data_IF_602948868531
#
_entry.id   IF_602948868531
#
_cell.length_a   1.000
_cell.length_b   1.000
_cell.length_c   1.000
_cell.angle_alpha   90.00
_cell.angle_beta   90.00
_cell.angle_gamma   90.00
#
_symmetry.space_group_name_H-M   'P 1'
#
loop_
_entity.id
_entity.type
_entity.pdbx_description
1 polymer ?
#
# COMPACT_ATOMS: atom_id res chain seq x y z
N UNK A 1 13.15 -9.07 16.94
CA UNK A 1 12.72 -8.04 16.07
C UNK A 1 14.07 -6.89 15.70
N UNK A 2 14.54 -7.37 14.62
CA UNK A 2 15.71 -6.41 14.25
C UNK A 2 15.77 -5.05 13.44
N UNK A 3 16.73 -4.21 13.03
CA UNK A 3 17.06 -3.24 12.37
C UNK A 3 17.09 -3.60 10.69
N UNK A 4 17.05 -2.90 9.89
CA UNK A 4 16.88 -3.40 8.73
C UNK A 4 18.36 -2.83 7.77
N UNK A 5 18.73 -4.14 7.53
CA UNK A 5 20.05 -3.76 6.83
C UNK A 5 20.12 -2.78 5.46
N UNK A 6 20.70 -1.94 5.23
CA UNK A 6 20.69 -0.82 4.21
C UNK A 6 19.89 -1.29 2.63
N UNK A 7 20.55 -2.67 2.17
CA UNK A 7 19.67 -3.20 0.95
C UNK A 7 18.62 -3.80 1.15
N UNK A 8 17.57 -3.97 2.28
CA UNK A 8 16.49 -4.18 2.74
C UNK A 8 15.54 -2.57 2.74
N UNK A 9 16.31 -1.78 3.33
CA UNK A 9 15.88 -0.20 3.68
C UNK A 9 15.42 0.20 2.22
N UNK A 10 16.29 0.27 1.61
CA UNK A 10 16.69 0.43 -0.06
C UNK A 10 15.55 0.51 -1.20
N UNK A 11 15.16 -1.01 -0.81
CA UNK A 11 13.69 -1.46 -1.32
C UNK A 11 12.50 -1.36 -0.95
N UNK A 12 12.37 -1.13 0.48
CA UNK A 12 11.46 -0.41 1.33
C UNK A 12 11.18 0.54 0.35
N UNK A 13 12.26 1.75 1.22
CA UNK A 13 11.74 3.00 0.30
C UNK A 13 11.41 3.52 -1.26
N UNK A 14 11.88 2.34 -1.59
CA UNK A 14 11.93 2.59 -3.61
C UNK A 14 10.41 2.45 -3.66
N UNK A 15 9.92 1.53 -3.25
CA UNK A 15 8.43 0.80 -3.40
C UNK A 15 7.78 1.74 -2.28
N UNK A 16 7.95 2.39 -1.49
CA UNK A 16 6.88 3.66 -0.76
C UNK A 16 7.00 4.68 -1.35
N UNK A 17 8.66 5.60 -2.15
CA UNK A 17 8.75 6.38 -3.35
C UNK A 17 7.66 6.03 -4.65
N UNK A 18 7.83 4.58 -4.89
CA UNK A 18 6.74 4.35 -6.03
C UNK A 18 5.11 5.19 -5.77
N UNK A 19 4.28 5.16 -4.66
CA UNK A 19 3.40 5.69 -3.80
C UNK A 19 3.36 6.83 -3.56
N UNK A 20 4.40 7.61 -2.28
CA UNK A 20 4.20 8.32 -2.18
C UNK A 20 5.45 9.74 -2.42
N UNK A 21 6.06 8.99 -3.21
CA UNK A 21 7.22 9.81 -3.76
C UNK A 21 8.27 10.31 -2.76
N UNK A 22 8.68 12.05 -2.48
CA UNK A 22 9.70 12.07 -1.46
C UNK A 22 8.96 12.43 -0.18
N UNK A 23 7.52 12.55 0.08
CA UNK A 23 6.86 12.20 1.21
C UNK A 23 7.33 11.10 2.30
N UNK A 24 7.90 9.86 1.62
CA UNK A 24 8.92 8.81 2.17
C UNK A 24 9.83 9.40 3.91
N UNK A 25 10.09 10.66 3.40
CA UNK A 25 11.12 11.12 4.42
C UNK A 25 10.91 11.77 5.38
N UNK A 26 9.42 12.37 5.13
CA UNK A 26 8.46 12.67 6.78
C UNK A 26 8.08 12.11 7.52
N UNK A 27 7.80 10.35 6.68
CA UNK A 27 7.11 9.49 7.45
C UNK A 27 8.88 9.38 8.01
N UNK A 28 9.47 8.57 7.97
CA UNK A 28 11.06 8.19 8.70
C UNK A 28 11.69 9.35 9.28
N UNK A 29 11.13 10.85 9.63
CA UNK A 29 11.72 12.09 10.45
C UNK A 29 11.33 11.75 11.40
N UNK A 30 10.07 11.28 11.78
CA UNK A 30 9.50 11.02 13.24
C UNK A 30 10.11 10.53 14.29
N UNK A 31 9.67 10.25 15.58
CA UNK A 31 10.28 9.32 16.42
C UNK A 31 10.16 7.39 16.22
N UNK A 32 9.55 7.18 15.19
CA UNK A 32 9.22 5.99 14.08
C UNK A 32 10.11 5.60 13.45
N UNK A 33 10.60 4.39 13.94
CA UNK A 33 11.17 3.53 13.39
C UNK A 33 11.10 2.26 12.55
N UNK A 34 11.85 1.97 11.43
CA UNK A 34 11.35 0.55 10.26
C UNK A 34 12.08 -0.51 10.99
N UNK A 35 11.40 -1.50 11.56
CA UNK A 35 12.44 -3.01 12.07
C UNK A 35 11.82 -3.94 11.11
N UNK A 36 12.13 -5.16 11.17
CA UNK A 36 12.48 -6.29 10.74
C UNK A 36 12.11 -7.42 11.64
N UNK A 37 10.69 -8.36 11.39
CA UNK A 37 10.52 -9.28 12.23
C UNK A 37 9.93 -10.76 11.00
N UNK A 38 10.23 -11.48 11.16
CA UNK A 38 9.48 -12.30 10.49
C UNK A 38 9.05 -12.09 9.20
N UNK A 39 10.62 -11.64 8.29
CA UNK A 39 10.49 -11.28 6.63
C UNK A 39 8.85 -10.20 6.66
N UNK A 40 8.02 -9.75 7.86
CA UNK A 40 7.42 -8.23 8.16
C UNK A 40 8.25 -7.03 8.17
N UNK A 41 7.65 -6.51 7.64
CA UNK A 41 8.56 -4.68 7.68
C UNK A 41 7.38 -3.81 8.49
N UNK A 42 7.99 -3.48 9.91
CA UNK A 42 6.83 -3.07 11.10
C UNK A 42 7.20 -1.23 11.29
N UNK A 43 6.46 -0.26 11.58
CA UNK A 43 6.57 0.86 11.89
C UNK A 43 6.54 0.59 13.73
N UNK A 44 7.05 1.28 14.22
CA UNK A 44 7.19 1.50 15.79
C UNK A 44 7.99 2.66 15.98
N UNK A 45 7.78 3.01 17.51
CA UNK A 45 8.58 3.80 18.12
C UNK A 45 9.74 3.01 19.27
N UNK A 46 10.95 3.35 19.10
CA UNK A 46 12.33 2.77 20.12
C UNK A 46 11.58 2.62 21.39
N UNK A 47 11.06 3.12 21.93
CA UNK A 47 10.40 3.05 23.38
C UNK A 47 9.19 1.95 23.25
N UNK A 48 9.00 1.28 22.63
CA UNK A 48 8.19 -0.21 21.77
C UNK A 48 8.87 -1.01 21.40
N UNK A 49 10.11 -0.76 20.97
CA UNK A 49 11.09 -1.59 20.57
C UNK A 49 11.75 -2.70 21.53
N UNK A 50 11.86 -1.21 22.39
CA UNK A 50 12.82 -1.94 24.29
C UNK A 50 11.67 -2.67 24.46
N UNK A 51 10.33 -2.18 24.83
CA UNK A 51 9.21 -2.98 25.39
C UNK A 51 9.05 -4.39 25.02
N UNK A 52 9.17 -4.44 23.70
CA UNK A 52 9.00 -6.16 22.86
C UNK A 52 10.13 -6.75 22.97
N UNK A 53 11.45 -6.13 23.81
CA UNK A 53 13.08 -7.02 23.92
C UNK A 53 12.32 -8.31 24.63
N UNK A 54 11.71 -8.27 25.90
CA UNK A 54 11.55 -9.16 26.98
C UNK A 54 10.63 -9.89 26.81
N UNK A 55 10.08 -9.93 25.34
CA UNK A 55 9.18 -10.86 24.58
C UNK A 55 9.99 -11.90 23.54
N UNK A 56 10.14 -13.42 24.07
CA UNK A 56 10.85 -14.41 22.98
C UNK A 56 10.12 -14.31 21.49
N UNK A 57 11.30 -14.40 20.90
CA UNK A 57 10.96 -13.93 19.14
C UNK A 57 9.72 -14.62 18.97
N UNK A 58 9.96 -16.55 19.53
CA UNK A 58 8.77 -17.19 19.00
C UNK A 58 7.84 -16.54 18.96
N UNK A 59 7.50 -15.92 19.86
CA UNK A 59 6.32 -15.41 20.92
C UNK A 59 5.44 -14.12 20.40
N UNK A 60 6.43 -13.64 20.06
CA UNK A 60 6.16 -11.93 19.07
C UNK A 60 5.69 -12.92 17.82
N UNK A 61 4.64 -11.95 17.86
CA UNK A 61 3.63 -12.29 16.41
C UNK A 61 4.37 -10.69 15.22
N UNK A 62 3.34 -9.56 15.63
CA UNK A 62 3.56 -8.21 15.29
C UNK A 62 3.60 -7.40 16.61
N UNK A 63 4.37 -5.96 16.43
CA UNK A 63 4.39 -4.77 16.86
C UNK A 63 3.78 -3.91 16.05
N UNK A 64 3.30 -2.86 16.43
CA UNK A 64 2.78 -1.48 15.63
C UNK A 64 2.35 -1.71 14.30
N UNK A 65 3.23 -0.96 13.55
CA UNK A 65 1.80 -1.01 12.21
C UNK A 65 2.98 -2.08 11.22
N UNK A 66 1.97 -2.66 10.26
CA UNK A 66 2.96 -3.37 9.73
C UNK A 66 2.67 -2.83 7.89
N UNK A 67 3.58 -2.24 7.19
CA UNK A 67 3.89 -1.59 6.35
C UNK A 67 4.23 -2.45 5.49
N UNK A 68 4.62 -3.97 5.46
CA UNK A 68 4.49 -5.05 4.34
C UNK A 68 5.14 -6.02 4.91
N UNK A 69 5.61 -6.88 4.03
CA UNK A 69 6.54 -8.28 3.99
C UNK A 69 7.16 -8.09 2.79
N UNK A 70 8.83 -8.65 2.85
CA UNK A 70 9.27 -9.14 2.39
C UNK A 70 9.11 -10.56 1.75
N UNK A 71 8.67 -10.75 -0.21
CA UNK A 71 8.50 -12.50 -0.51
C UNK A 71 10.16 -13.42 -0.04
N UNK A 72 9.83 -14.58 -0.52
CA UNK A 72 10.59 -15.58 -0.15
C UNK A 72 11.89 -14.77 -1.43
N UNK A 73 11.16 -14.19 -2.28
CA UNK A 73 12.33 -13.79 -3.63
C UNK A 73 13.07 -12.83 -3.80
N UNK A 74 12.77 -12.31 -1.92
CA UNK A 74 13.62 -11.01 -1.53
C UNK A 74 12.95 -9.53 -2.45
N UNK A 75 11.84 -9.75 -2.80
CA UNK A 75 11.12 -8.08 -3.25
C UNK A 75 9.89 -8.04 -1.82
N UNK A 76 10.08 -6.51 -1.87
CA UNK A 76 9.32 -6.26 -1.08
C UNK A 76 7.96 -5.72 -1.17
N UNK A 77 7.04 -6.43 -0.91
CA UNK A 77 5.24 -6.39 -1.27
C UNK A 77 4.94 -5.18 0.21
N UNK A 78 4.24 -4.12 -0.34
CA UNK A 78 3.31 -3.40 0.29
C UNK A 78 1.87 -4.12 1.47
N UNK A 79 2.05 -3.88 2.12
CA UNK A 79 1.02 -4.55 3.02
C UNK A 79 -0.73 -3.67 3.29
N UNK A 80 -1.97 -4.25 3.02
CA UNK A 80 -3.06 -3.39 2.98
C UNK A 80 -3.10 -2.45 4.25
N UNK A 81 -2.51 -3.16 5.29
CA UNK A 81 -2.19 -2.53 7.01
C UNK A 81 -1.54 -0.83 6.71
N UNK A 82 -0.40 -0.88 5.84
CA UNK A 82 -0.23 0.86 5.64
C UNK A 82 -1.10 1.64 4.92
N UNK A 83 -2.49 1.30 4.60
CA UNK A 83 -3.37 2.29 3.59
C UNK A 83 -3.31 3.46 4.15
N UNK A 84 -4.19 3.35 5.64
CA UNK A 84 -4.55 4.37 6.33
C UNK A 84 -3.15 5.36 6.97
N UNK A 85 -2.27 4.72 6.87
CA UNK A 85 -1.31 5.68 7.25
C UNK A 85 -0.40 6.33 5.89
N UNK A 86 -0.14 5.58 4.95
CA UNK A 86 0.55 6.27 3.85
C UNK A 86 -0.75 6.83 2.99
N UNK A 87 -2.18 6.86 3.30
CA UNK A 87 -3.45 7.58 2.47
C UNK A 87 -2.70 8.88 2.42
N UNK A 88 -2.47 9.80 3.52
CA UNK A 88 -2.31 11.03 3.69
C UNK A 88 -1.72 11.90 2.74
N UNK A 89 -0.85 11.12 2.05
CA UNK A 89 0.77 11.37 1.84
C UNK A 89 0.92 10.64 0.05
N UNK A 90 -0.74 10.63 -0.15
CA UNK A 90 -1.12 9.80 -1.88
C UNK A 90 -1.02 10.76 -3.08
N UNK A 91 0.49 10.74 -3.71
CA UNK A 91 0.50 11.85 -4.92
C UNK A 91 -0.52 11.46 -5.82
N UNK A 92 -0.94 10.04 -6.48
CA UNK A 92 -1.88 9.51 -7.01
C UNK A 92 -2.70 8.94 -6.62
N UNK A 93 -4.45 9.63 -6.92
CA UNK A 93 -5.36 9.19 -6.26
C UNK A 93 -6.60 8.75 -6.94
N UNK A 94 -7.10 7.57 -7.51
CA UNK A 94 -8.95 7.39 -8.12
C UNK A 94 -9.56 6.69 -7.16
N UNK A 95 -10.87 7.10 -7.62
CA UNK A 95 -11.87 6.88 -6.88
C UNK A 95 -12.71 6.24 -7.43
N UNK A 96 -13.42 4.91 -7.04
CA UNK A 96 -14.27 4.43 -7.61
C UNK A 96 -16.00 4.78 -6.95
N UNK A 97 -16.71 4.57 -8.10
CA UNK A 97 -18.01 4.69 -8.11
C UNK A 97 -18.82 3.81 -6.95
N UNK A 98 -19.14 4.45 -6.14
CA UNK A 98 -19.94 3.28 -4.93
C UNK A 98 -21.11 1.94 -5.91
N UNK A 99 -21.01 1.90 -7.25
CA UNK A 99 -21.83 0.71 -8.09
C UNK A 99 -20.88 -0.29 -8.38
N UNK A 100 -19.50 0.10 -8.19
CA UNK A 100 -18.20 -0.73 -8.20
C UNK A 100 -17.53 -1.03 -7.38
N UNK A 101 -17.44 -0.45 -5.89
CA UNK A 101 -16.59 -0.58 -4.92
C UNK A 101 -16.56 -1.95 -4.41
N UNK A 102 -17.68 -2.99 -4.44
CA UNK A 102 -17.76 -3.90 -4.01
C UNK A 102 -16.80 -5.11 -5.20
N UNK A 103 -16.52 -4.28 -6.78
CA UNK A 103 -16.22 -5.26 -7.64
C UNK A 103 -14.32 -5.19 -6.99
N UNK A 104 -14.30 -4.09 -7.21
CA UNK A 104 -13.12 -4.07 -6.14
C UNK A 104 -12.11 -4.23 -4.78
N UNK A 105 -13.62 -4.21 -4.32
CA UNK A 105 -12.88 -5.13 -2.43
C UNK A 105 -12.75 -6.82 -2.78
N UNK A 106 -13.88 -6.77 -3.51
CA UNK A 106 -13.56 -8.61 -3.83
C UNK A 106 -12.21 -9.02 -5.11
N UNK A 107 -11.20 -7.64 -5.18
CA UNK A 107 -10.03 -8.35 -5.72
C UNK A 107 -10.01 -7.91 -7.38
N UNK A 108 -10.94 -7.60 -7.69
CA UNK A 108 -11.11 -7.54 -9.41
C UNK A 108 -9.95 -5.99 -9.59
N UNK A 109 -9.46 -6.28 -10.91
CA UNK A 109 -9.53 -4.80 -11.56
C UNK A 109 -10.32 -3.74 -12.15
N UNK A 110 -9.65 -2.87 -12.13
CA UNK A 110 -11.04 -1.64 -12.52
C UNK A 110 -11.14 -1.55 -13.67
N UNK A 111 -12.20 -1.17 -14.31
CA UNK A 111 -12.52 -0.47 -15.67
C UNK A 111 -12.71 0.86 -15.68
N UNK A 112 -12.65 1.64 -16.35
CA UNK A 112 -12.97 3.16 -16.96
C UNK A 112 -14.58 3.28 -16.33
N UNK A 113 -15.37 2.27 -16.57
CA UNK A 113 -16.90 2.73 -16.29
C UNK A 113 -16.62 2.55 -14.81
N UNK A 114 -15.25 1.63 -13.87
CA UNK A 114 -15.86 1.79 -12.75
C UNK A 114 -15.26 2.99 -11.61
N UNK A 115 -14.77 3.90 -12.47
CA UNK A 115 -13.68 4.66 -12.45
C UNK A 115 -14.94 6.28 -11.86
N UNK A 116 -15.03 6.76 -10.54
CA UNK A 116 -15.27 8.05 -10.38
C UNK A 116 -14.71 9.43 -11.06
N UNK A 117 -13.38 9.44 -10.40
CA UNK A 117 -12.27 10.63 -10.99
C UNK A 117 -11.14 9.76 -10.63
N UNK A 118 -10.50 10.56 -11.01
CA UNK A 118 -9.01 10.32 -10.70
C UNK A 118 -8.02 11.17 -10.64
N UNK A 119 -6.82 11.66 -10.08
CA UNK A 119 -5.57 12.76 -10.41
C UNK A 119 -5.16 12.63 -12.09
N UNK A 120 -5.07 14.02 -12.03
CA UNK A 120 -4.50 14.15 -13.60
C UNK A 120 -2.98 13.65 -14.08
N UNK A 121 -3.23 13.49 -15.26
CA UNK A 121 -1.55 13.43 -15.62
C UNK A 121 -1.05 11.88 -15.25
N UNK A 122 -1.34 11.16 -14.30
CA UNK A 122 -1.15 9.73 -13.71
C UNK A 122 -0.22 9.33 -14.81
N UNK A 123 0.97 8.89 -15.03
CA UNK A 123 1.76 7.90 -16.22
C UNK A 123 1.42 6.72 -15.77
N UNK A 124 1.39 5.69 -17.31
CA UNK A 124 1.74 4.35 -17.06
C UNK A 124 2.31 4.21 -16.15
N UNK A 125 1.88 2.56 -15.45
CA UNK A 125 2.65 1.70 -14.04
C UNK A 125 2.76 2.56 -13.41
N UNK A 126 2.37 3.23 -13.14
CA UNK A 126 2.18 4.53 -11.57
C UNK A 126 1.80 4.17 -10.79
N UNK A 127 1.78 4.11 -9.30
CA UNK A 127 1.09 3.59 -8.28
C UNK A 127 0.26 4.44 -7.64
N UNK A 128 -0.81 4.32 -7.41
CA UNK A 128 -2.14 4.76 -7.24
C UNK A 128 -2.63 4.04 -5.91
N UNK A 129 -3.03 4.78 -5.15
CA UNK A 129 -4.07 4.80 -3.74
C UNK A 129 -5.60 5.13 -4.60
N UNK A 130 -6.52 4.05 -4.10
CA UNK A 130 -7.48 3.78 -4.22
C UNK A 130 -8.72 4.11 -3.33
N UNK A 131 -9.50 5.44 -3.28
CA UNK A 131 -11.00 5.70 -2.94
C UNK A 131 -11.89 5.17 -3.39
N UNK A 132 -13.16 5.28 -1.98
CA UNK A 132 -14.27 5.24 -2.61
C UNK A 132 -14.70 6.68 -3.06
N UNK A 133 -15.98 7.26 -3.31
CA UNK A 133 -16.41 8.00 -3.25
C UNK A 133 -16.70 9.37 -1.98
N UNK A 134 -16.61 8.61 -0.48
CA UNK A 134 -16.69 9.22 0.45
C UNK A 134 -15.44 9.14 1.10
N UNK A 135 -13.98 9.62 0.04
CA UNK A 135 -12.65 9.78 0.42
C UNK A 135 -12.42 8.80 1.12
N UNK A 136 -12.97 7.31 1.82
CA UNK A 136 -12.25 6.12 2.37
C UNK A 136 -11.80 5.27 1.76
N UNK A 137 -10.19 5.39 2.25
CA UNK A 137 -8.89 4.42 1.33
C UNK A 137 -9.88 3.02 1.45
N UNK A 138 -9.58 2.38 -0.02
CA UNK A 138 -10.03 0.85 -0.29
C UNK A 138 -8.59 0.16 -0.55
N UNK A 139 -7.99 0.71 -1.35
CA UNK A 139 -6.60 -0.27 -1.57
C UNK A 139 -5.63 0.72 -2.14
N UNK A 140 -4.86 -0.34 -2.97
CA UNK A 140 -3.47 0.06 -4.12
C UNK A 140 -3.67 -0.07 -4.92
N UNK A 141 -3.12 0.61 -6.18
CA UNK A 141 -3.11 -0.05 -7.41
C UNK A 141 -2.10 0.06 -8.43
N UNK A 142 -2.41 0.19 -9.22
CA UNK A 142 -1.51 0.47 -10.96
C UNK A 142 -2.02 1.09 -11.69
N UNK A 143 -1.45 1.87 -12.57
CA UNK A 143 -2.30 2.47 -13.47
C UNK A 143 -1.64 1.43 -14.86
N UNK A 144 -2.88 1.15 -15.94
CA UNK A 144 -2.68 0.64 -16.87
C UNK A 144 -2.62 1.42 -18.22
N UNK A 145 -3.05 2.44 -18.10
CA UNK A 145 -2.80 3.51 -19.55
C UNK A 145 -2.37 4.85 -19.31
N UNK A 146 -1.89 5.35 -20.41
CA UNK A 146 -1.34 6.57 -20.42
C UNK A 146 -1.94 7.88 -19.74
N UNK A 147 -1.72 8.90 -19.84
CA UNK A 147 -2.67 10.46 -19.55
C UNK A 147 -3.85 10.14 -20.58
N UNK A 148 -3.13 10.20 -21.85
CA UNK A 148 -3.50 10.74 -23.33
C UNK A 148 -4.51 9.25 -23.90
N UNK A 149 -4.33 8.46 -23.46
CA UNK A 149 -5.08 6.74 -23.57
C UNK A 149 -6.41 6.67 -22.39
N UNK A 150 -6.05 7.42 -21.45
CA UNK A 150 -6.80 7.34 -20.49
C UNK A 150 -8.25 8.13 -20.68
N UNK A 151 -7.69 9.10 -21.45
CA UNK A 151 -9.25 10.24 -22.02
C UNK A 151 -10.08 9.44 -22.96
N UNK A 152 -9.01 8.43 -23.80
CA UNK A 152 -9.22 8.36 -24.70
C UNK A 152 -10.22 7.06 -24.73
N UNK A 153 -10.29 6.51 -23.46
CA UNK A 153 -10.74 4.99 -23.21
C UNK A 153 -12.02 4.88 -22.85
N UNK A 154 -12.35 3.65 -23.58
CA UNK A 154 -14.14 3.29 -23.61
C UNK A 154 -14.36 2.82 -22.17
N UNK A 155 -15.24 2.79 -21.60
CA UNK A 155 -15.84 1.94 -20.71
C UNK A 155 -15.64 0.87 -19.97
N UNK A 156 -14.99 -0.25 -20.77
CA UNK A 156 -14.55 -1.63 -20.47
C UNK A 156 -13.28 -1.76 -20.79
N UNK A 157 -12.56 -0.50 -20.78
CA UNK A 157 -10.81 -0.57 -20.70
C UNK A 157 -10.41 -0.74 -19.62
N UNK A 158 -9.03 -1.37 -19.39
CA UNK A 158 -8.78 -1.76 -18.17
C UNK A 158 -7.89 -0.78 -17.74
N UNK A 159 -8.23 -0.01 -16.78
CA UNK A 159 -7.76 1.12 -16.11
C UNK A 159 -6.78 0.87 -14.78
N UNK A 160 -7.36 -0.27 -13.89
CA UNK A 160 -6.13 -0.18 -12.38
C UNK A 160 -6.30 -1.80 -12.24
N UNK A 161 -4.95 -1.75 -12.19
CA UNK A 161 -4.93 -3.09 -11.32
C UNK A 161 -4.58 -2.85 -10.17
N UNK A 162 -5.53 -3.92 -10.16
CA UNK A 162 -5.41 -4.12 -8.21
C UNK A 162 -4.49 -4.69 -8.06
N UNK A 163 -3.60 -3.97 -6.69
CA UNK A 163 -2.31 -4.38 -5.92
C UNK A 163 -2.95 -5.25 -4.81
N UNK A 164 -3.62 -4.42 -4.06
CA UNK A 164 -3.98 -5.06 -2.64
C UNK A 164 -5.53 -3.90 -2.30
N UNK A 165 -6.13 -4.50 -1.53
CA UNK A 165 -7.66 -3.98 -1.32
C UNK A 165 -8.05 -4.13 -0.03
N UNK A 166 -8.77 -3.87 0.92
CA UNK A 166 -9.28 -3.43 1.99
C UNK A 166 -10.14 -4.97 2.27
N UNK A 167 -11.04 -5.31 1.50
CA UNK A 167 -11.31 -6.70 1.18
C UNK A 167 -10.06 -8.35 1.35
N UNK A 168 -8.49 -7.77 1.37
CA UNK A 168 -8.05 -8.47 2.22
C UNK A 168 -8.33 -8.82 3.80
N UNK A 169 -8.67 -8.33 4.65
CA UNK A 169 -9.15 -8.76 5.67
C UNK A 169 -10.07 -9.29 6.00
N UNK A 170 -10.80 -9.79 5.02
CA UNK A 170 -12.43 -10.86 5.18
C UNK A 170 -11.71 -12.01 4.50
N UNK A 171 -11.08 -11.89 3.29
CA UNK A 171 -10.49 -12.75 2.40
C UNK A 171 -9.63 -14.13 2.94
N UNK A 172 -8.91 -13.36 3.37
CA UNK A 172 -7.32 -13.76 3.59
C UNK A 172 -7.45 -13.79 5.43
N UNK A 173 -8.37 -13.81 6.56
CA UNK A 173 -8.07 -14.10 7.86
C UNK A 173 -7.19 -15.08 8.22
N UNK A 174 -6.78 -15.95 8.01
CA UNK A 174 -5.74 -16.79 8.33
C UNK A 174 -4.15 -16.33 7.80
N UNK A 175 -4.16 -15.19 6.79
CA UNK A 175 -2.73 -14.98 6.36
C UNK A 175 -2.27 -13.29 6.64
N UNK A 176 -3.29 -12.86 7.72
CA UNK A 176 -3.17 -11.55 8.69
C UNK A 176 -2.21 -11.88 9.56
#
# INVERSE_FOLDING_TARGET
MRDLKQEEEEKVLKKLKFFIGDNVNRILSGEEKLFLHNQRVMLLSEKMKAATSMISRKNLIMAGTVIGKFTKNGNFRLGISSLNLLSKWAIHKVWIKSSAEMNYVYGNNSLKSHIFRSSEGIPINAGVFVFNQHDVPLGFGITSLTPQAYSAAKGHALVLLRQSDTGEYVRNEEKI
#
